data_IF_212215526880
#
_entry.id   IF_212215526880
#
_cell.length_a   1.000
_cell.length_b   1.000
_cell.length_c   1.000
_cell.angle_alpha   90.00
_cell.angle_beta   90.00
_cell.angle_gamma   90.00
#
_symmetry.space_group_name_H-M   'P 1'
#
loop_
_entity.id
_entity.type
_entity.pdbx_description
1 polymer ?
#
# COMPACT_ATOMS: atom_id res chain seq x y z
N UNK A 1 3.54 3.92 -17.80
CA UNK A 1 5.13 4.50 -17.84
C UNK A 1 5.42 4.20 -18.74
N UNK A 2 6.41 4.40 -19.49
CA UNK A 2 7.05 3.80 -20.92
C UNK A 2 8.44 3.36 -20.31
N UNK A 3 9.31 2.75 -20.94
CA UNK A 3 10.77 2.45 -20.88
C UNK A 3 11.25 3.43 -20.45
N UNK A 4 11.48 4.32 -21.79
CA UNK A 4 11.80 6.02 -21.67
C UNK A 4 12.17 6.55 -20.09
N UNK A 5 11.21 7.02 -19.64
CA UNK A 5 10.45 7.41 -19.10
C UNK A 5 11.06 7.05 -17.23
N UNK A 6 11.28 5.31 -17.15
CA UNK A 6 11.60 4.83 -16.31
C UNK A 6 13.29 5.00 -16.01
N UNK A 7 13.81 5.14 -17.14
CA UNK A 7 15.63 4.95 -17.25
C UNK A 7 15.82 6.46 -17.09
N UNK A 8 15.23 7.60 -17.34
CA UNK A 8 15.19 8.87 -17.12
C UNK A 8 15.06 9.40 -15.68
N UNK A 9 14.39 8.22 -15.17
CA UNK A 9 14.04 8.56 -13.43
C UNK A 9 15.15 8.26 -12.94
N UNK A 10 15.49 9.23 -11.97
CA UNK A 10 16.35 8.79 -10.68
C UNK A 10 15.96 7.85 -9.15
N UNK A 11 17.02 6.74 -9.14
CA UNK A 11 16.50 5.87 -8.44
C UNK A 11 17.42 5.14 -7.41
N UNK A 12 17.10 5.49 -6.23
CA UNK A 12 17.27 5.33 -5.10
C UNK A 12 17.69 3.31 -4.43
N UNK A 13 18.84 2.96 -4.13
CA UNK A 13 18.50 1.70 -3.27
C UNK A 13 18.21 1.47 -1.76
N UNK A 14 17.27 0.94 -1.71
CA UNK A 14 16.31 0.44 -0.31
C UNK A 14 16.77 -0.72 0.38
N UNK A 15 17.33 -0.90 1.35
CA UNK A 15 18.42 -2.08 2.25
C UNK A 15 17.05 -3.08 2.38
N UNK A 16 16.11 -3.97 1.89
CA UNK A 16 15.52 -4.92 1.76
C UNK A 16 16.01 -5.79 2.01
N UNK A 17 15.49 -6.86 2.89
CA UNK A 17 16.34 -8.47 3.35
C UNK A 17 15.81 -9.62 2.27
N UNK A 18 16.48 -9.96 1.70
CA UNK A 18 15.84 -10.66 0.41
C UNK A 18 15.96 -12.44 1.34
N UNK A 19 14.88 -13.47 0.78
CA UNK A 19 15.17 -14.12 1.20
C UNK A 19 16.12 -15.18 0.34
N UNK A 20 16.39 -16.39 1.03
CA UNK A 20 17.65 -17.35 0.48
C UNK A 20 16.91 -18.71 0.50
N UNK A 21 15.73 -18.69 0.98
CA UNK A 21 14.90 -19.86 0.24
C UNK A 21 13.53 -19.61 -0.25
N UNK A 22 12.96 -20.95 -0.19
CA UNK A 22 11.23 -21.00 -0.50
C UNK A 22 10.42 -20.21 0.65
N UNK A 23 11.16 -19.69 1.92
CA UNK A 23 10.35 -19.36 3.02
C UNK A 23 10.36 -17.53 2.85
N UNK A 24 9.33 -17.17 2.58
CA UNK A 24 9.01 -16.17 3.19
C UNK A 24 10.02 -15.08 4.16
N UNK A 25 11.02 -14.09 4.14
CA UNK A 25 11.93 -12.94 5.12
C UNK A 25 11.30 -11.42 4.53
N UNK A 26 11.15 -11.67 5.59
CA UNK A 26 10.07 -10.18 7.04
C UNK A 26 12.04 -9.56 6.44
N UNK A 27 11.66 -8.15 5.42
CA UNK A 27 12.45 -7.57 5.52
C UNK A 27 12.39 -6.09 6.60
N UNK A 28 11.51 -5.88 7.60
CA UNK A 28 11.45 -5.49 8.98
C UNK A 28 10.78 -4.13 8.74
N UNK A 29 10.56 -3.02 9.14
CA UNK A 29 10.26 -1.37 8.85
C UNK A 29 11.19 -1.18 8.50
N UNK A 30 11.31 -0.32 6.88
CA UNK A 30 12.33 0.46 6.34
C UNK A 30 11.60 1.70 6.26
N UNK A 31 12.71 2.91 6.78
CA UNK A 31 12.35 4.34 6.89
C UNK A 31 12.58 4.62 5.51
N UNK A 32 11.32 6.04 5.19
CA UNK A 32 11.56 6.13 3.89
C UNK A 32 11.33 7.72 3.72
N UNK A 33 11.95 8.58 5.53
CA UNK A 33 11.73 9.70 5.61
C UNK A 33 12.85 10.53 4.54
N UNK A 34 13.69 10.07 4.33
CA UNK A 34 14.92 10.27 3.78
C UNK A 34 13.96 10.82 1.78
N UNK A 35 13.34 10.52 1.84
CA UNK A 35 12.46 10.14 0.39
C UNK A 35 11.40 11.37 0.60
N UNK A 36 10.97 12.60 1.70
CA UNK A 36 9.79 13.36 1.47
C UNK A 36 10.78 14.33 0.98
N UNK A 37 10.16 14.70 0.06
CA UNK A 37 10.71 16.28 -0.45
C UNK A 37 10.10 17.14 -0.12
N UNK A 38 10.28 18.28 0.05
CA UNK A 38 10.02 19.51 0.30
C UNK A 38 8.85 19.92 -0.42
N UNK A 39 8.64 19.77 -1.58
CA UNK A 39 7.79 20.66 -3.11
C UNK A 39 6.21 19.13 -2.81
N UNK A 40 6.47 18.17 -1.92
CA UNK A 40 5.36 17.27 -2.39
C UNK A 40 5.15 16.50 -3.58
N UNK A 41 6.64 16.25 -4.35
CA UNK A 41 6.96 15.49 -5.31
C UNK A 41 6.26 14.24 -5.08
N UNK A 42 5.89 13.53 -5.72
CA UNK A 42 5.19 11.96 -5.45
C UNK A 42 6.49 11.31 -5.46
N UNK A 43 6.42 10.20 -4.72
CA UNK A 43 7.80 9.44 -4.71
C UNK A 43 6.51 7.50 -5.13
N UNK A 44 8.05 7.21 -6.21
CA UNK A 44 7.27 5.84 -6.68
C UNK A 44 8.27 4.98 -5.89
N UNK A 45 7.83 3.65 -5.87
CA UNK A 45 8.52 3.07 -5.52
C UNK A 45 8.72 1.24 -6.67
N UNK A 46 9.34 0.76 -7.28
CA UNK A 46 10.10 0.11 -7.83
C UNK A 46 10.41 -1.69 -6.93
N UNK A 47 10.00 -2.69 -7.49
CA UNK A 47 10.57 -4.25 -7.66
C UNK A 47 11.16 -4.40 -8.94
N UNK A 48 12.84 -4.20 -8.71
CA UNK A 48 13.15 -4.53 -10.04
C UNK A 48 13.65 -6.28 -9.99
N UNK A 49 13.36 -7.06 -10.91
CA UNK A 49 13.97 -8.06 -11.36
C UNK A 49 14.74 -8.32 -12.13
N UNK A 50 16.42 -8.08 -12.00
CA UNK A 50 17.48 -8.85 -12.94
C UNK A 50 17.95 -10.51 -12.93
N UNK A 51 17.32 -10.72 -14.62
CA UNK A 51 18.02 -12.12 -14.86
C UNK A 51 18.90 -12.03 -15.82
N UNK A 52 19.94 -12.62 -15.31
CA UNK A 52 20.98 -13.35 -16.40
C UNK A 52 20.72 -14.29 -17.29
N UNK A 53 21.30 -14.30 -18.64
CA UNK A 53 21.19 -15.85 -19.16
C UNK A 53 21.68 -16.82 -18.32
N UNK A 54 21.24 -18.02 -18.79
CA UNK A 54 21.59 -19.25 -17.99
C UNK A 54 21.36 -20.73 -18.98
N UNK A 55 23.10 -21.22 -19.07
CA UNK A 55 22.85 -22.54 -20.17
C UNK A 55 21.42 -23.50 -19.69
N UNK A 56 21.68 -23.79 -18.56
CA UNK A 56 20.82 -24.78 -17.78
C UNK A 56 19.67 -24.82 -16.45
N UNK A 57 19.88 -23.80 -16.31
CA UNK A 57 18.96 -22.76 -14.92
C UNK A 57 17.74 -22.12 -15.20
N UNK A 58 16.92 -22.28 -15.21
CA UNK A 58 15.73 -21.18 -15.10
C UNK A 58 15.82 -19.94 -14.05
N UNK A 59 15.25 -19.12 -14.20
CA UNK A 59 15.45 -18.05 -13.15
C UNK A 59 14.74 -17.95 -11.82
N UNK A 60 14.78 -17.95 -10.71
CA UNK A 60 14.22 -18.28 -9.61
C UNK A 60 12.77 -17.07 -9.67
N UNK A 61 11.48 -18.11 -9.39
CA UNK A 61 10.44 -16.91 -8.78
C UNK A 61 10.58 -16.40 -7.40
N UNK A 62 9.92 -14.64 -7.54
CA UNK A 62 10.38 -13.85 -6.24
C UNK A 62 9.25 -13.74 -6.00
N UNK A 63 8.11 -13.62 -5.04
CA UNK A 63 7.24 -12.86 -4.27
C UNK A 63 7.52 -12.21 -3.35
N UNK A 64 6.42 -11.26 -3.20
CA UNK A 64 6.51 -10.17 -2.62
C UNK A 64 4.97 -10.12 -1.46
N UNK A 65 5.31 -10.42 -0.27
CA UNK A 65 3.85 -11.17 0.12
C UNK A 65 3.56 -9.93 1.61
N UNK A 66 2.79 -9.27 1.98
CA UNK A 66 2.54 -8.83 3.49
C UNK A 66 3.00 -7.43 3.23
N UNK A 67 3.50 -6.91 1.87
CA UNK A 67 3.79 -4.99 1.76
C UNK A 67 2.85 -4.37 1.90
N UNK A 68 3.27 -3.68 3.79
CA UNK A 68 2.23 -2.72 4.01
C UNK A 68 3.15 -1.03 4.01
N UNK A 69 2.44 -0.09 3.49
CA UNK A 69 3.19 1.46 3.27
C UNK A 69 2.18 2.15 4.80
N UNK A 70 3.04 2.73 5.79
CA UNK A 70 2.25 3.11 6.89
C UNK A 70 3.37 4.63 7.15
N UNK A 71 2.68 5.68 8.08
CA UNK A 71 3.39 6.79 8.28
C UNK A 71 3.24 6.25 10.01
N UNK A 72 4.03 6.11 10.75
CA UNK A 72 4.62 6.51 12.44
C UNK A 72 4.15 7.74 12.44
N UNK A 73 3.35 7.90 13.67
CA UNK A 73 3.35 9.38 13.87
C UNK A 73 4.39 9.68 15.11
N UNK A 74 4.43 10.98 15.80
CA UNK A 74 5.35 11.04 16.97
C UNK A 74 5.23 10.53 18.58
N UNK A 75 3.54 10.42 18.25
CA UNK A 75 3.02 9.54 19.49
C UNK A 75 2.97 8.02 19.43
N UNK A 76 3.09 7.80 18.61
CA UNK A 76 3.32 6.14 18.07
C UNK A 76 2.28 5.82 17.30
N UNK A 77 1.59 6.27 17.48
CA UNK A 77 0.21 5.62 16.48
C UNK A 77 0.69 5.52 14.86
N UNK A 78 -0.11 4.60 14.16
CA UNK A 78 0.40 4.21 13.16
C UNK A 78 -0.62 4.43 12.38
N UNK A 79 -1.01 5.00 11.18
CA UNK A 79 -1.34 5.32 10.50
C UNK A 79 -1.12 4.50 9.00
N UNK A 80 -2.63 3.97 8.61
CA UNK A 80 -1.99 2.96 6.85
C UNK A 80 -2.09 3.47 6.14
N UNK A 81 -0.90 3.86 5.38
CA UNK A 81 -1.22 4.84 3.81
C UNK A 81 -2.14 3.77 2.83
N UNK A 82 -1.35 2.94 2.71
CA UNK A 82 -1.67 1.57 1.71
C UNK A 82 -1.42 0.63 1.67
N UNK A 83 -1.99 -0.29 1.01
CA UNK A 83 -1.25 -1.81 1.03
C UNK A 83 -1.10 -2.44 -0.74
N UNK A 84 -0.11 -2.99 -0.96
CA UNK A 84 0.29 -3.47 -2.19
C UNK A 84 -0.89 -3.94 -3.42
N UNK A 85 -1.99 -4.36 -2.72
CA UNK A 85 -3.53 -4.08 -3.80
C UNK A 85 -4.22 -3.06 -3.71
N UNK A 86 -3.67 -2.01 -3.14
CA UNK A 86 -4.34 -0.47 -3.41
C UNK A 86 -3.50 0.52 -4.24
N UNK A 87 -1.89 0.45 -4.00
CA UNK A 87 -0.77 1.52 -4.56
C UNK A 87 -1.22 1.52 -6.30
N UNK A 88 -1.64 0.17 -6.66
CA UNK A 88 -1.74 0.07 -8.38
C UNK A 88 -0.77 0.23 -8.76
N UNK A 89 0.15 -0.78 -9.33
CA UNK A 89 1.28 -1.06 -9.99
C UNK A 89 1.50 -1.47 -11.26
N UNK A 90 2.29 -1.02 -12.46
CA UNK A 90 2.27 -0.78 -13.66
C UNK A 90 3.43 -1.94 -13.55
N UNK A 91 3.45 -2.67 -14.72
CA UNK A 91 4.92 -3.99 -14.95
C UNK A 91 5.13 -2.50 -16.52
N UNK A 92 6.78 -2.86 -16.34
CA UNK A 92 7.62 -2.71 -17.38
C UNK A 92 8.71 -3.78 -17.74
N UNK A 93 8.47 -3.90 -19.16
CA UNK A 93 9.19 -5.04 -19.58
C UNK A 93 10.21 -3.82 -20.12
N UNK A 94 11.52 -4.73 -20.35
CA UNK A 94 12.71 -3.73 -21.19
C UNK A 94 13.53 -5.37 -22.04
N UNK A 95 13.36 -6.46 -21.49
CA UNK A 95 14.09 -7.61 -21.80
C UNK A 95 13.42 -8.81 -22.24
N UNK A 96 12.80 -8.86 -21.48
CA UNK A 96 11.77 -10.60 -21.61
C UNK A 96 10.54 -10.52 -21.48
N UNK A 97 9.66 -9.81 -21.86
CA UNK A 97 8.26 -9.56 -21.97
C UNK A 97 7.53 -11.22 -21.86
N UNK A 98 8.43 -12.28 -21.40
CA UNK A 98 7.39 -13.60 -21.40
C UNK A 98 7.90 -13.90 -19.55
N UNK A 99 8.88 -13.08 -19.32
CA UNK A 99 8.77 -13.68 -17.66
C UNK A 99 8.75 -12.28 -17.05
N UNK A 100 7.47 -12.10 -16.37
CA UNK A 100 7.30 -10.61 -16.13
C UNK A 100 6.45 -10.75 -14.85
N UNK A 101 6.16 -9.05 -14.26
CA UNK A 101 5.54 -8.95 -12.79
C UNK A 101 4.02 -9.47 -12.86
N UNK A 102 3.25 -10.55 -12.37
CA UNK A 102 2.15 -10.69 -12.04
C UNK A 102 1.95 -9.41 -10.67
N UNK A 103 0.89 -8.88 -11.29
CA UNK A 103 0.80 -8.05 -10.05
C UNK A 103 -1.05 -7.66 -9.26
N UNK A 104 -1.06 -7.94 -8.23
CA UNK A 104 -1.74 -8.12 -7.39
C UNK A 104 -3.63 -7.23 -7.91
N UNK A 105 -4.43 -8.02 -7.91
CA UNK A 105 -5.74 -7.50 -7.37
C UNK A 105 -5.96 -7.73 -6.32
N UNK A 106 -5.22 -9.20 -5.41
CA UNK A 106 -4.91 -9.14 -3.84
C UNK A 106 -4.03 -9.24 -3.59
N UNK A 107 -2.98 -8.35 -2.51
CA UNK A 107 -2.19 -8.28 -2.10
C UNK A 107 -0.42 -8.96 -2.47
N UNK A 108 -0.46 -9.81 -3.21
CA UNK A 108 0.81 -10.69 -3.86
C UNK A 108 1.19 -9.99 -5.07
N UNK A 109 2.46 -9.35 -4.80
CA UNK A 109 3.32 -9.28 -6.11
C UNK A 109 4.20 -10.57 -6.71
N UNK A 110 4.24 -10.98 -7.86
CA UNK A 110 5.36 -12.09 -8.02
C UNK A 110 6.19 -11.84 -9.34
N UNK A 111 6.75 -12.71 -9.69
CA UNK A 111 7.35 -13.07 -11.26
C UNK A 111 7.93 -14.48 -11.28
N UNK A 112 7.31 -15.13 -12.32
CA UNK A 112 7.91 -16.26 -12.01
C UNK A 112 8.96 -16.52 -13.64
N UNK A 113 9.75 -17.11 -13.20
CA UNK A 113 10.98 -17.48 -14.02
C UNK A 113 11.49 -19.44 -14.38
N UNK A 114 10.45 -19.68 -13.89
CA UNK A 114 10.48 -20.84 -13.48
C UNK A 114 9.17 -21.55 -14.01
N UNK A 115 8.38 -21.25 -14.42
CA UNK A 115 7.34 -22.20 -15.08
C UNK A 115 6.94 -21.46 -16.46
N UNK A 116 7.13 -22.41 -17.44
CA UNK A 116 6.56 -22.21 -18.95
C UNK A 116 5.25 -21.71 -19.12
N UNK A 117 5.47 -20.59 -19.94
CA UNK A 117 4.16 -20.61 -20.52
C UNK A 117 3.90 -21.40 -22.06
N UNK A 118 2.97 -22.14 -22.04
CA UNK A 118 2.64 -22.82 -23.42
C UNK A 118 3.20 -21.80 -24.67
N UNK A 119 3.97 -22.34 -25.17
CA UNK A 119 4.61 -21.68 -26.80
C UNK A 119 5.44 -20.60 -25.77
N UNK A 120 6.31 -20.70 -24.64
CA UNK A 120 7.71 -19.41 -24.71
C UNK A 120 8.24 -20.45 -24.24
N UNK A 121 9.85 -20.49 -24.25
CA UNK A 121 10.84 -20.89 -23.58
C UNK A 121 12.12 -19.96 -23.23
N UNK A 122 11.61 -18.64 -23.06
CA UNK A 122 12.87 -18.04 -22.67
C UNK A 122 13.19 -17.86 -20.89
N UNK A 123 12.65 -18.64 -20.38
CA UNK A 123 12.82 -18.58 -19.03
C UNK A 123 14.06 -18.87 -18.43
N UNK A 124 15.31 -18.61 -19.24
CA UNK A 124 16.72 -18.55 -19.34
C UNK A 124 17.56 -17.46 -19.75
N UNK A 125 16.79 -16.50 -20.40
CA UNK A 125 17.37 -15.47 -21.19
C UNK A 125 17.41 -14.67 -20.18
N UNK A 126 18.16 -13.24 -20.96
CA UNK A 126 18.38 -12.20 -19.81
C UNK A 126 17.11 -11.23 -19.91
N UNK A 127 16.96 -10.94 -18.50
CA UNK A 127 15.51 -10.48 -18.11
C UNK A 127 15.78 -9.21 -17.28
N UNK A 128 15.03 -8.43 -17.33
CA UNK A 128 15.01 -7.24 -16.43
C UNK A 128 13.51 -6.25 -16.56
N UNK A 129 13.05 -6.29 -15.69
CA UNK A 129 11.27 -6.22 -15.34
C UNK A 129 11.18 -5.60 -13.98
N UNK A 130 10.25 -4.56 -14.39
CA UNK A 130 10.29 -3.88 -13.17
C UNK A 130 8.65 -3.43 -13.34
N UNK A 131 8.21 -3.42 -11.59
CA UNK A 131 7.36 -3.69 -11.10
C UNK A 131 6.66 -1.99 -10.58
N UNK A 132 6.36 -1.19 -11.02
CA UNK A 132 6.65 0.16 -10.49
C UNK A 132 5.36 0.72 -9.94
N UNK A 133 4.75 1.30 -8.76
CA UNK A 133 3.94 1.75 -7.94
C UNK A 133 3.12 3.17 -8.80
N UNK A 134 1.81 3.34 -8.77
CA UNK A 134 1.60 4.62 -8.84
C UNK A 134 2.13 5.76 -7.99
N UNK A 135 1.95 7.08 -7.78
CA UNK A 135 3.15 8.18 -7.24
C UNK A 135 2.30 8.14 -6.16
N UNK A 136 3.09 7.77 -4.94
CA UNK A 136 2.47 7.88 -3.89
C UNK A 136 2.89 9.15 -2.85
N UNK A 137 1.78 9.59 -1.93
CA UNK A 137 2.01 10.45 -1.22
C UNK A 137 2.08 9.92 -0.19
N UNK A 138 3.99 10.22 0.44
CA UNK A 138 4.11 9.80 1.78
C UNK A 138 3.79 10.28 2.93
N UNK A 139 3.25 11.53 2.76
CA UNK A 139 2.28 12.56 3.73
C UNK A 139 1.08 12.62 3.89
N UNK A 140 0.51 11.45 3.20
CA UNK A 140 -0.66 11.08 3.18
C UNK A 140 -1.70 10.80 4.83
N UNK A 141 -2.29 11.59 5.18
CA UNK A 141 -2.94 10.80 6.74
C UNK A 141 -4.52 10.96 5.92
N UNK A 142 -4.55 9.39 6.86
CA UNK A 142 -6.03 9.19 6.28
C UNK A 142 -7.30 10.16 6.89
N UNK A 143 -8.22 10.57 6.42
CA UNK A 143 -9.27 11.14 6.77
C UNK A 143 -9.77 10.21 7.78
N UNK A 144 -10.24 10.63 9.39
CA UNK A 144 -10.25 9.90 9.94
C UNK A 144 -12.04 9.72 9.63
N UNK A 145 -12.54 8.45 9.21
CA UNK A 145 -13.61 8.07 9.27
C UNK A 145 -14.62 7.91 10.41
N UNK A 146 -15.59 8.31 10.32
CA UNK A 146 -16.54 8.19 11.63
C UNK A 146 -17.05 6.74 11.28
N UNK A 147 -17.58 6.47 13.03
CA UNK A 147 -17.97 5.05 12.54
C UNK A 147 -19.51 5.75 12.16
N UNK A 148 -20.29 4.32 11.04
CA UNK A 148 -21.52 4.66 10.93
C UNK A 148 -22.25 3.72 12.03
N UNK A 149 -22.93 4.32 12.91
CA UNK A 149 -24.21 3.65 14.22
C UNK A 149 -25.40 3.69 13.73
N UNK A 150 -25.94 4.52 12.52
CA UNK A 150 -27.29 4.39 11.52
C UNK A 150 -27.07 4.82 10.40
N UNK A 151 -28.28 3.86 9.82
CA UNK A 151 -28.60 3.88 8.88
C UNK A 151 -29.93 4.10 8.02
N UNK A 152 -30.63 4.22 6.91
CA UNK A 152 -32.29 4.67 6.65
C UNK A 152 -32.75 3.56 6.67
N UNK A 153 -32.14 1.98 6.77
CA UNK A 153 -32.86 0.80 6.81
C UNK A 153 -32.59 0.40 8.57
N UNK A 154 -31.72 0.55 9.47
CA UNK A 154 -31.65 0.72 10.63
C UNK A 154 -33.05 0.58 11.45
N UNK A 155 -33.09 -0.04 12.40
CA UNK A 155 -34.06 0.59 13.52
C UNK A 155 -33.81 1.83 14.36
N UNK A 156 -34.85 2.66 15.26
CA UNK A 156 -34.52 3.66 15.51
C UNK A 156 -33.18 3.55 16.57
N UNK A 157 -32.22 4.36 16.44
CA UNK A 157 -31.23 4.19 17.76
C UNK A 157 -31.34 5.05 18.51
N UNK A 158 -31.93 4.97 20.08
CA UNK A 158 -32.28 5.55 21.13
C UNK A 158 -30.76 5.85 22.01
N UNK A 159 -29.84 4.99 21.93
CA UNK A 159 -28.24 5.24 22.78
C UNK A 159 -27.26 4.49 21.63
N UNK A 160 -26.30 5.39 22.33
CA UNK A 160 -25.12 4.46 21.39
C UNK A 160 -23.75 3.97 22.50
N UNK A 161 -23.80 3.38 23.27
CA UNK A 161 -23.14 3.30 24.39
C UNK A 161 -21.74 3.19 23.31
N UNK A 162 -20.52 3.72 24.26
CA UNK A 162 -19.17 3.63 23.86
C UNK A 162 -18.51 3.63 25.58
N UNK A 163 -16.94 2.69 25.56
CA UNK A 163 -16.40 2.57 26.73
C UNK A 163 -15.14 3.47 25.95
N UNK A 164 -14.58 4.38 26.74
CA UNK A 164 -12.98 5.23 26.86
C UNK A 164 -11.91 4.13 27.72
N UNK A 165 -11.21 3.75 26.80
CA UNK A 165 -10.08 3.04 28.00
C UNK A 165 -9.22 3.67 28.55
N UNK A 166 -9.00 4.49 28.08
CA UNK A 166 -7.69 5.88 28.63
C UNK A 166 -8.50 7.02 28.79
N UNK A 167 -7.48 7.26 30.17
CA UNK A 167 -7.88 8.57 30.62
C UNK A 167 -7.42 9.50 29.77
N UNK A 168 -8.42 10.85 29.68
CA UNK A 168 -7.86 11.72 28.50
C UNK A 168 -9.40 12.70 28.27
N UNK A 169 -8.76 13.75 27.98
CA UNK A 169 -10.02 14.88 27.06
C UNK A 169 -10.47 14.34 25.58
N UNK A 170 -11.88 14.25 25.92
CA UNK A 170 -12.00 13.40 24.28
C UNK A 170 -13.30 14.75 24.11
N UNK A 171 -12.76 15.00 22.09
CA UNK A 171 -13.90 15.51 21.58
C UNK A 171 -14.72 14.59 20.94
N UNK A 172 -16.07 14.05 21.68
CA UNK A 172 -16.89 13.35 21.00
C UNK A 172 -18.13 13.92 19.74
N UNK A 173 -17.94 13.70 18.52
CA UNK A 173 -18.46 13.88 17.32
C UNK A 173 -19.93 13.47 16.65
N UNK A 174 -20.92 13.88 16.57
CA UNK A 174 -21.76 13.12 15.97
C UNK A 174 -22.26 13.99 15.16
N UNK A 175 -22.41 13.21 13.54
CA UNK A 175 -22.53 13.62 12.20
C UNK A 175 -23.65 13.00 11.74
N UNK A 176 -25.15 13.96 11.90
CA UNK A 176 -26.20 13.30 10.99
C UNK A 176 -26.80 14.18 9.84
N UNK A 177 -26.69 13.61 8.99
CA UNK A 177 -27.56 13.62 7.96
C UNK A 177 -28.23 13.33 7.41
N UNK A 178 -29.33 13.94 6.50
CA UNK A 178 -29.95 13.28 5.16
C UNK A 178 -29.97 13.94 3.99
N UNK A 179 -29.96 13.06 3.19
CA UNK A 179 -29.26 13.00 1.31
C UNK A 179 -30.07 12.62 0.61
N UNK A 180 -30.46 12.92 -0.39
CA UNK A 180 -30.67 12.78 -1.89
C UNK A 180 -29.60 12.78 -2.96
N UNK A 181 -29.93 12.57 -4.15
CA UNK A 181 -29.03 12.96 -5.37
C UNK A 181 -28.65 14.16 -5.33
N UNK A 182 -29.38 15.36 -5.17
CA UNK A 182 -29.11 16.53 -5.63
C UNK A 182 -29.29 17.32 -3.69
N UNK A 183 -29.50 16.60 -3.17
CA UNK A 183 -30.02 18.07 -1.96
C UNK A 183 -29.48 17.25 -0.41
N UNK A 184 -28.37 17.41 0.54
CA UNK A 184 -27.80 17.37 1.68
C UNK A 184 -28.18 17.99 2.47
N UNK A 185 -28.85 17.46 3.60
CA UNK A 185 -29.01 18.55 5.09
C UNK A 185 -28.02 17.72 6.12
N UNK A 186 -27.43 18.68 6.98
CA UNK A 186 -26.98 18.21 8.06
C UNK A 186 -26.36 18.76 9.56
N UNK A 187 -26.40 18.12 10.48
CA UNK A 187 -26.43 18.63 11.53
C UNK A 187 -24.85 18.16 12.18
N UNK A 188 -23.96 18.45 13.21
CA UNK A 188 -23.32 18.33 13.67
C UNK A 188 -23.57 18.27 15.64
N UNK A 189 -23.31 17.33 16.38
CA UNK A 189 -23.59 18.12 17.73
C UNK A 189 -21.76 17.38 18.30
N UNK A 190 -21.39 18.48 18.71
CA UNK A 190 -20.09 17.96 19.49
C UNK A 190 -20.31 18.15 20.96
N UNK A 191 -19.61 16.86 21.95
CA UNK A 191 -20.01 16.91 23.42
C UNK A 191 -18.38 16.66 23.72
N UNK A 192 -17.67 17.48 24.31
CA UNK A 192 -16.54 17.32 25.53
C UNK A 192 -16.72 16.58 26.44
N UNK A 193 -16.17 15.30 26.65
CA UNK A 193 -15.96 14.04 28.06
C UNK A 193 -14.47 13.99 28.56
N UNK A 194 -14.47 14.41 30.05
CA UNK A 194 -12.79 14.15 30.16
C UNK A 194 -13.07 12.90 30.71
N UNK A 195 -12.37 11.93 31.06
CA UNK A 195 -11.98 10.46 31.41
C UNK A 195 -11.29 10.56 32.43
N UNK A 196 -11.47 10.80 33.79
CA UNK A 196 -9.92 10.61 34.77
C UNK A 196 -9.55 9.53 34.98
N UNK A 197 -8.00 9.02 35.59
CA UNK A 197 -8.10 8.14 36.45
C UNK A 197 -9.02 7.68 37.54
N UNK A 198 -8.64 6.42 37.70
CA UNK A 198 -9.56 5.72 38.49
C UNK A 198 -8.45 6.19 40.23
#
# INVERSE_FOLDING_TARGET
YTPADVVAATWDEIPAVLATSATARVSGNIDLNGFLTTDNKPVYLAFIYTGYNHATLNQPKWSITAFTLSNILADGSINPISTAAEIGWAQIDFKNNTTSWSLPTTGLISIDGTTPVTGITKLKDDNEDWAISKPLNLKRVNAETGVSIKNLASAKLNSYPYIFSKEGTYKVVFVAFNATQSDRREIVKELTITINPK
#
